data_IF_065836809615
#
_entry.id   IF_065836809615
#
_cell.length_a   1.000
_cell.length_b   1.000
_cell.length_c   1.000
_cell.angle_alpha   90.00
_cell.angle_beta   90.00
_cell.angle_gamma   90.00
#
_symmetry.space_group_name_H-M   'P 1'
#
loop_
_entity.id
_entity.type
_entity.pdbx_description
1 polymer ?
#
# COMPACT_ATOMS: atom_id res chain seq x y z
N UNK A 1 19.52 -34.67 31.16
CA UNK A 1 18.46 -34.93 30.72
C UNK A 1 17.24 -35.78 31.19
N UNK A 2 18.23 -37.09 32.07
CA UNK A 2 16.88 -37.90 32.77
C UNK A 2 16.30 -37.28 33.61
N UNK A 3 16.84 -36.45 34.52
CA UNK A 3 16.13 -35.54 36.03
C UNK A 3 14.88 -34.58 34.85
N UNK A 4 15.04 -34.33 34.12
CA UNK A 4 13.78 -33.51 33.30
C UNK A 4 12.71 -34.74 33.34
N UNK A 5 13.10 -35.77 32.43
CA UNK A 5 11.78 -36.93 32.21
C UNK A 5 11.51 -37.23 33.22
N UNK A 6 12.18 -37.18 34.50
CA UNK A 6 11.22 -38.38 35.37
C UNK A 6 10.26 -37.11 36.19
N UNK A 7 10.87 -35.73 36.50
CA UNK A 7 10.24 -34.48 36.51
C UNK A 7 8.69 -34.41 35.90
N UNK A 8 9.09 -34.60 34.62
CA UNK A 8 7.67 -34.48 33.48
C UNK A 8 6.62 -35.78 34.19
N UNK A 9 7.58 -36.86 34.30
CA UNK A 9 6.44 -38.12 34.79
C UNK A 9 5.99 -37.92 35.93
N UNK A 10 6.81 -37.14 37.12
CA UNK A 10 6.14 -37.18 38.11
C UNK A 10 5.05 -36.18 38.22
N UNK A 11 4.81 -34.90 37.90
CA UNK A 11 4.20 -33.66 37.14
C UNK A 11 2.95 -33.95 36.12
N UNK A 12 3.26 -35.16 35.35
CA UNK A 12 2.32 -35.15 34.27
C UNK A 12 1.01 -35.03 34.81
N UNK A 13 0.62 -35.91 35.76
CA UNK A 13 -1.14 -35.34 36.15
C UNK A 13 -1.51 -33.41 35.95
N UNK A 14 -0.47 -32.88 37.08
CA UNK A 14 -0.72 -31.79 36.92
C UNK A 14 -0.46 -30.91 36.35
N UNK A 15 0.14 -31.07 34.54
CA UNK A 15 0.47 -30.49 33.70
C UNK A 15 -1.19 -31.20 32.76
N UNK A 16 -1.40 -31.82 32.93
CA UNK A 16 -2.13 -32.71 32.14
C UNK A 16 -3.67 -31.63 32.94
N UNK A 17 -3.88 -31.37 34.49
CA UNK A 17 -5.12 -30.42 34.80
C UNK A 17 -4.69 -29.22 34.34
N UNK A 18 -3.76 -28.75 34.50
CA UNK A 18 -3.72 -27.50 34.26
C UNK A 18 -3.58 -27.19 32.52
N UNK A 19 -3.39 -27.76 31.89
CA UNK A 19 -3.70 -28.26 30.34
C UNK A 19 -4.97 -27.94 30.21
N UNK A 20 -5.44 -28.51 31.04
CA UNK A 20 -7.56 -28.84 30.52
C UNK A 20 -7.72 -27.43 31.08
N UNK A 21 -7.80 -27.04 32.79
CA UNK A 21 -8.05 -26.38 32.88
C UNK A 21 -7.42 -24.19 32.40
N UNK A 22 -6.76 -24.17 31.92
CA UNK A 22 -6.13 -23.51 30.76
C UNK A 22 -7.11 -23.50 29.72
N UNK A 23 -7.65 -24.65 28.93
CA UNK A 23 -8.06 -24.66 27.91
C UNK A 23 -9.72 -23.69 28.29
N UNK A 24 -10.28 -24.55 29.18
CA UNK A 24 -11.54 -24.21 29.73
C UNK A 24 -11.59 -22.95 29.83
N UNK A 25 -10.57 -22.40 30.51
CA UNK A 25 -10.43 -20.78 31.01
C UNK A 25 -10.31 -20.28 29.37
N UNK A 26 -9.75 -20.53 28.59
CA UNK A 26 -8.96 -19.97 27.42
C UNK A 26 -10.48 -19.18 26.31
N UNK A 27 -11.95 -19.59 26.42
CA UNK A 27 -12.77 -18.89 25.97
C UNK A 27 -13.17 -17.92 26.93
N UNK A 28 -12.83 -18.03 28.22
CA UNK A 28 -13.63 -16.74 29.02
C UNK A 28 -12.36 -15.51 29.11
N UNK A 29 -11.60 -15.85 29.27
CA UNK A 29 -10.37 -15.15 29.08
C UNK A 29 -10.26 -14.08 27.74
N UNK A 30 -10.23 -15.15 26.33
CA UNK A 30 -9.70 -14.62 25.15
C UNK A 30 -10.53 -12.97 25.22
N UNK A 31 -11.76 -12.70 25.33
CA UNK A 31 -12.00 -11.17 25.00
C UNK A 31 -11.66 -10.26 26.11
N UNK A 32 -10.81 -10.64 27.52
CA UNK A 32 -9.83 -9.35 28.47
C UNK A 32 -8.86 -9.71 27.47
N UNK A 33 -8.17 -11.13 26.89
CA UNK A 33 -6.73 -10.69 25.86
C UNK A 33 -6.53 -9.84 24.73
N UNK A 34 -7.80 -10.05 24.13
CA UNK A 34 -8.30 -9.26 22.81
C UNK A 34 -8.27 -7.83 23.41
N UNK A 35 -8.57 -7.49 24.25
CA UNK A 35 -9.22 -6.26 24.65
C UNK A 35 -7.49 -5.74 24.93
N UNK A 36 -6.84 -6.30 26.11
CA UNK A 36 -5.56 -5.74 26.48
C UNK A 36 -4.74 -5.75 25.04
N UNK A 37 -4.38 -6.36 24.27
CA UNK A 37 -3.93 -6.58 22.97
C UNK A 37 -4.34 -5.26 22.27
N UNK A 38 -5.75 -4.71 21.84
CA UNK A 38 -6.75 -3.90 21.05
C UNK A 38 -5.92 -2.38 21.69
N UNK A 39 -6.18 -2.29 23.48
CA UNK A 39 -6.00 -1.08 24.10
C UNK A 39 -4.13 -0.61 23.67
N UNK A 40 -3.44 -1.86 23.99
CA UNK A 40 -1.99 -1.92 23.62
C UNK A 40 -1.77 -1.01 22.17
N UNK A 41 -2.55 -1.53 21.49
CA UNK A 41 -2.14 -1.48 20.19
C UNK A 41 -2.83 0.59 20.03
N UNK A 42 -3.92 0.76 20.45
CA UNK A 42 -4.57 2.08 20.63
C UNK A 42 -3.71 3.13 21.03
N UNK A 43 -2.81 2.48 22.12
CA UNK A 43 -1.83 3.70 22.64
C UNK A 43 -0.43 3.38 22.06
N UNK A 44 0.19 2.23 21.45
CA UNK A 44 1.61 2.55 20.07
C UNK A 44 1.15 2.82 18.98
N UNK A 45 -0.24 3.00 18.21
CA UNK A 45 -0.23 3.69 17.18
C UNK A 45 -0.51 5.29 17.25
N UNK A 46 -0.62 6.19 18.21
CA UNK A 46 -0.31 7.58 18.27
C UNK A 46 1.11 7.40 18.95
N UNK A 47 1.82 6.92 19.77
CA UNK A 47 3.24 6.87 19.55
C UNK A 47 4.17 6.51 18.61
N UNK A 48 3.66 5.54 17.41
CA UNK A 48 4.32 5.41 16.33
C UNK A 48 4.27 6.42 15.45
N UNK A 49 2.57 7.45 15.43
CA UNK A 49 2.44 8.33 14.55
C UNK A 49 3.35 9.37 14.98
N UNK A 50 3.85 9.63 16.12
CA UNK A 50 4.35 10.80 16.83
C UNK A 50 6.31 10.62 16.37
N UNK A 51 6.24 9.39 16.87
CA UNK A 51 7.82 8.86 16.45
C UNK A 51 8.28 9.07 14.86
N UNK A 52 7.30 8.64 13.81
CA UNK A 52 7.31 8.97 12.85
C UNK A 52 7.15 9.99 11.95
N UNK A 53 6.53 10.79 12.71
CA UNK A 53 6.11 12.84 12.57
C UNK A 53 7.50 13.31 12.90
N UNK A 54 8.02 12.88 14.08
CA UNK A 54 9.36 13.37 14.73
C UNK A 54 10.45 13.33 14.37
N UNK A 55 10.67 11.74 13.40
CA UNK A 55 11.66 11.10 12.36
C UNK A 55 11.64 12.33 10.98
N UNK A 56 10.44 11.92 10.77
CA UNK A 56 10.36 12.87 9.35
C UNK A 56 10.93 14.78 9.44
N UNK A 57 10.56 14.93 10.09
CA UNK A 57 11.23 16.08 11.27
C UNK A 57 12.75 16.60 11.45
N UNK A 58 13.40 15.50 11.88
CA UNK A 58 14.46 15.40 12.26
C UNK A 58 15.21 15.25 10.63
N UNK A 59 14.54 14.32 9.56
CA UNK A 59 15.17 14.32 7.80
C UNK A 59 15.28 15.13 7.53
N UNK A 60 14.28 16.23 7.75
CA UNK A 60 13.81 17.49 6.91
C UNK A 60 15.23 18.48 7.47
N UNK A 61 15.19 18.62 8.79
CA UNK A 61 16.86 19.36 9.53
C UNK A 61 17.81 19.13 9.33
N UNK A 62 18.35 18.21 8.82
CA UNK A 62 20.16 17.58 8.70
C UNK A 62 20.64 18.06 7.49
N UNK A 63 20.07 18.90 6.58
CA UNK A 63 20.52 19.00 5.28
C UNK A 63 21.06 20.46 5.32
N UNK A 64 21.03 21.46 6.19
CA UNK A 64 21.78 22.74 6.20
C UNK A 64 22.61 22.86 6.77
N UNK A 65 23.14 22.10 7.47
CA UNK A 65 24.64 22.12 8.17
C UNK A 65 25.77 21.18 7.96
N UNK A 66 26.42 20.92 6.82
CA UNK A 66 27.82 20.94 6.75
C UNK A 66 28.58 21.25 5.72
N UNK A 67 29.04 22.30 5.46
CA UNK A 67 30.07 22.94 4.82
C UNK A 67 31.01 23.04 5.71
N UNK A 68 32.22 22.56 5.25
CA UNK A 68 33.91 22.95 6.04
C UNK A 68 34.32 22.13 6.94
N UNK A 69 34.90 20.74 6.84
CA UNK A 69 36.28 20.96 7.26
C UNK A 69 36.98 19.97 6.80
N UNK A 70 38.11 19.57 6.39
CA UNK A 70 38.90 19.14 5.80
C UNK A 70 40.72 19.21 6.69
N UNK A 71 41.22 17.87 6.57
CA UNK A 71 42.50 17.71 7.33
C UNK A 71 42.75 17.91 8.79
N UNK A 72 43.20 17.00 9.03
CA UNK A 72 44.27 15.90 9.04
C UNK A 72 44.54 14.83 10.17
N UNK A 73 45.74 13.83 10.14
CA UNK A 73 46.78 13.24 10.60
C UNK A 73 45.74 12.03 11.15
N UNK A 74 46.64 11.28 12.07
CA UNK A 74 47.71 10.49 11.44
C UNK A 74 47.57 8.72 12.25
N UNK A 75 47.89 7.91 11.26
CA UNK A 75 49.22 6.73 11.65
C UNK A 75 48.05 5.13 12.55
N UNK A 76 48.34 4.22 12.03
CA UNK A 76 49.61 3.25 11.14
C UNK A 76 49.33 2.15 11.29
N UNK A 77 49.62 1.10 10.35
CA UNK A 77 50.33 -0.03 10.15
C UNK A 77 49.85 -1.36 9.67
N UNK A 78 50.31 -1.90 8.84
CA UNK A 78 50.26 -3.07 8.00
C UNK A 78 48.77 -3.06 6.92
N UNK A 79 49.13 -3.37 5.58
CA UNK A 79 50.25 -4.26 4.55
C UNK A 79 50.42 -5.29 4.83
N UNK A 80 49.89 -6.22 3.78
CA UNK A 80 49.80 -6.54 2.61
C UNK A 80 48.88 -6.84 1.56
N UNK A 81 47.92 -7.05 0.96
CA UNK A 81 48.34 -7.30 -0.40
C UNK A 81 48.64 -8.49 -1.00
N UNK A 82 48.32 -9.68 -2.27
CA UNK A 82 48.06 -9.45 -3.56
C UNK A 82 47.23 -10.43 -3.47
N UNK A 83 45.94 -10.60 -4.53
CA UNK A 83 45.96 -10.32 -6.12
C UNK A 83 46.18 -11.80 -6.64
N UNK A 84 45.19 -12.31 -7.62
CA UNK A 84 45.14 -13.26 -8.66
C UNK A 84 43.77 -13.38 -9.05
N UNK A 85 42.87 -12.97 -10.03
CA UNK A 85 42.33 -13.62 -11.36
C UNK A 85 42.09 -15.22 -11.34
N UNK A 86 40.63 -15.34 -11.67
CA UNK A 86 40.74 -16.13 -13.04
C UNK A 86 39.54 -16.71 -13.03
N UNK A 87 38.51 -16.36 -14.12
CA UNK A 87 37.02 -16.87 -14.29
C UNK A 87 37.63 -17.73 -15.85
N UNK A 88 36.24 -18.53 -15.63
CA UNK A 88 35.31 -18.99 -16.90
C UNK A 88 34.67 -20.18 -16.31
N UNK A 89 32.96 -20.02 -16.37
CA UNK A 89 31.58 -20.52 -17.03
C UNK A 89 32.12 -22.56 -16.81
N UNK A 90 30.76 -23.01 -16.67
CA UNK A 90 30.03 -23.91 -17.09
C UNK A 90 28.48 -23.95 -16.17
N UNK A 91 27.57 -23.82 -16.69
CA UNK A 91 26.24 -24.57 -16.78
C UNK A 91 25.41 -25.80 -15.85
N UNK A 92 24.69 -25.96 -15.17
CA UNK A 92 23.09 -26.40 -15.13
C UNK A 92 22.65 -26.60 -13.78
N UNK A 93 21.42 -25.92 -14.07
CA UNK A 93 20.77 -26.84 -12.98
C UNK A 93 19.69 -25.51 -12.24
N UNK A 94 18.25 -24.83 -12.86
CA UNK A 94 17.12 -24.66 -11.71
C UNK A 94 17.21 -24.01 -10.26
N UNK A 95 16.82 -22.87 -10.63
CA UNK A 95 15.02 -22.45 -10.12
C UNK A 95 15.00 -22.41 -8.59
N UNK A 96 14.77 -20.95 -7.81
CA UNK A 96 13.79 -20.42 -7.40
C UNK A 96 14.07 -19.23 -6.84
N UNK A 97 14.02 -17.91 -7.77
CA UNK A 97 13.80 -16.96 -7.35
C UNK A 97 12.69 -16.50 -7.10
N UNK A 98 12.31 -16.03 -5.77
CA UNK A 98 11.52 -15.86 -5.05
C UNK A 98 11.08 -14.07 -5.41
N UNK A 99 10.52 -14.11 -6.34
CA UNK A 99 9.96 -12.62 -6.73
C UNK A 99 8.61 -12.13 -5.85
N UNK A 100 9.21 -11.00 -5.02
CA UNK A 100 8.18 -10.43 -3.98
C UNK A 100 6.85 -9.95 -5.07
N UNK A 101 5.49 -10.25 -4.69
CA UNK A 101 4.27 -9.48 -5.35
C UNK A 101 4.23 -8.60 -6.16
N UNK A 102 3.43 -8.25 -6.91
CA UNK A 102 3.50 -6.70 -7.96
C UNK A 102 2.73 -5.77 -7.15
N UNK A 103 2.27 -6.08 -6.00
CA UNK A 103 1.64 -5.15 -4.97
C UNK A 103 2.79 -3.92 -4.47
N UNK A 104 3.91 -4.43 -4.12
CA UNK A 104 4.52 -4.00 -3.34
C UNK A 104 4.96 -2.72 -4.11
N UNK A 105 5.81 -3.18 -5.35
CA UNK A 105 6.56 -2.09 -6.60
C UNK A 105 5.71 -1.11 -7.16
N UNK A 106 3.95 -1.38 -6.81
CA UNK A 106 3.05 0.04 -7.69
C UNK A 106 2.95 0.88 -5.72
N UNK A 107 3.02 0.21 -4.78
CA UNK A 107 2.56 1.03 -3.55
C UNK A 107 4.02 2.57 -3.12
N UNK A 108 5.35 1.98 -3.90
CA UNK A 108 5.79 3.05 -4.06
C UNK A 108 6.15 4.21 -5.28
N UNK A 109 5.18 3.68 -6.25
CA UNK A 109 5.00 4.61 -7.51
C UNK A 109 4.21 5.51 -7.18
N UNK A 110 2.23 5.06 -6.28
CA UNK A 110 1.79 5.83 -5.91
C UNK A 110 2.34 7.05 -4.79
N UNK A 111 2.67 6.35 -3.59
CA UNK A 111 3.97 7.32 -2.69
C UNK A 111 4.53 8.26 -2.92
N UNK A 112 5.41 8.57 -4.03
CA UNK A 112 6.33 8.88 -4.30
C UNK A 112 5.49 10.20 -5.28
N UNK A 113 4.56 9.73 -6.35
CA UNK A 113 3.58 10.44 -6.97
C UNK A 113 2.76 11.59 -5.69
N UNK A 114 2.03 10.93 -4.57
CA UNK A 114 1.56 11.93 -3.80
C UNK A 114 2.68 12.67 -3.28
N UNK A 115 3.90 12.27 -2.98
CA UNK A 115 4.88 12.79 -2.07
C UNK A 115 4.87 14.27 -2.48
N UNK A 116 5.50 14.14 -4.06
CA UNK A 116 5.78 15.54 -4.74
C UNK A 116 4.15 16.40 -5.02
N UNK A 117 3.03 15.83 -4.92
CA UNK A 117 1.88 16.42 -5.35
C UNK A 117 1.44 17.14 -4.33
N UNK A 118 1.94 16.67 -2.89
CA UNK A 118 1.23 17.18 -1.69
C UNK A 118 2.25 18.24 -1.50
N UNK A 119 3.83 18.48 -1.88
CA UNK A 119 4.62 19.74 -2.23
C UNK A 119 3.50 21.22 -2.51
N UNK A 120 2.58 20.45 -3.83
CA UNK A 120 1.67 21.94 -4.43
C UNK A 120 0.42 21.91 -3.78
N UNK A 121 0.19 21.35 -2.37
CA UNK A 121 -0.63 21.77 -1.38
C UNK A 121 -1.37 23.24 -1.53
N UNK A 122 -0.11 24.18 -1.67
CA UNK A 122 -0.66 25.13 -1.14
C UNK A 122 -1.89 26.20 -1.90
N UNK A 123 -2.43 25.60 -2.67
CA UNK A 123 -3.33 26.23 -3.57
C UNK A 123 -4.80 25.37 -3.68
N UNK A 124 -5.13 24.04 -3.14
CA UNK A 124 -6.12 22.60 -3.35
C UNK A 124 -6.76 22.84 -1.88
N UNK A 125 -8.33 22.55 -1.79
CA UNK A 125 -9.13 22.20 -1.25
C UNK A 125 -9.43 21.05 -0.51
N UNK A 126 -9.22 20.73 1.12
CA UNK A 126 -9.10 19.51 1.16
C UNK A 126 -10.31 18.32 0.82
N UNK A 127 -11.06 18.91 0.19
CA UNK A 127 -11.91 18.17 -0.99
C UNK A 127 -11.52 16.94 -1.65
N UNK A 128 -10.84 18.20 -2.90
CA UNK A 128 -10.17 18.11 -3.91
C UNK A 128 -9.05 16.99 -3.90
N UNK A 129 -7.70 17.58 -2.41
CA UNK A 129 -7.10 17.03 -2.03
C UNK A 129 -7.73 15.25 -1.62
N UNK A 130 -8.30 15.11 -0.72
CA UNK A 130 -9.02 13.56 -1.18
C UNK A 130 -9.63 13.24 -2.09
N UNK A 131 -9.90 13.67 -3.29
CA UNK A 131 -10.42 13.17 -4.48
C UNK A 131 -9.61 12.61 -4.98
N UNK A 132 -8.13 13.41 -4.85
CA UNK A 132 -6.97 12.73 -5.94
C UNK A 132 -6.20 11.69 -5.07
N UNK A 133 -6.09 11.48 -3.57
CA UNK A 133 -5.57 10.32 -2.98
C UNK A 133 -6.62 9.14 -3.32
N UNK A 134 -7.72 9.33 -2.89
CA UNK A 134 -8.87 7.86 -3.42
C UNK A 134 -8.17 7.83 -4.94
N UNK A 135 -8.18 8.57 -6.04
CA UNK A 135 -8.05 7.92 -7.12
C UNK A 135 -6.46 7.37 -7.27
N UNK A 136 -5.76 7.73 -6.82
CA UNK A 136 -3.99 7.05 -6.35
C UNK A 136 -3.82 6.40 -6.16
N UNK A 137 -4.87 5.75 -4.47
CA UNK A 137 -4.81 4.66 -3.53
C UNK A 137 -5.80 3.48 -4.02
N UNK A 138 -6.75 4.08 -5.00
CA UNK A 138 -8.38 2.79 -5.21
C UNK A 138 -8.19 3.17 -6.32
N UNK A 139 -9.10 4.42 -6.63
CA UNK A 139 -9.69 4.62 -7.61
C UNK A 139 -9.51 3.90 -8.87
N UNK A 140 -7.73 4.60 -9.16
CA UNK A 140 -7.23 4.14 -10.39
C UNK A 140 -7.27 2.59 -10.86
N UNK A 141 -6.92 1.72 -9.72
CA UNK A 141 -7.14 0.32 -10.14
C UNK A 141 -8.29 -0.24 -10.36
N UNK A 142 -9.73 -0.28 -9.99
CA UNK A 142 -10.40 -0.68 -9.56
C UNK A 142 -11.15 0.26 -10.65
N UNK A 143 -11.07 0.89 -11.58
CA UNK A 143 -11.45 1.81 -13.29
C UNK A 143 -10.83 1.13 -13.78
N UNK A 144 -9.41 0.83 -13.91
CA UNK A 144 -8.63 -0.22 -14.98
C UNK A 144 -9.66 -1.83 -14.43
N UNK A 145 -9.42 -2.21 -13.93
CA UNK A 145 -10.14 -3.46 -13.30
C UNK A 145 -11.67 -3.33 -14.16
N UNK A 146 -11.96 -2.46 -13.97
CA UNK A 146 -13.74 -2.38 -14.41
C UNK A 146 -13.46 -2.46 -16.51
N UNK A 147 -12.56 -1.46 -16.87
CA UNK A 147 -12.07 -1.29 -18.37
C UNK A 147 -11.60 -2.41 -18.95
N UNK A 148 -10.94 -3.44 -18.35
CA UNK A 148 -10.12 -4.39 -18.76
C UNK A 148 -11.55 -5.73 -18.82
N UNK A 149 -12.27 -5.78 -17.87
CA UNK A 149 -13.60 -6.56 -17.56
C UNK A 149 -14.74 -6.19 -19.44
N UNK A 150 -14.43 -4.52 -19.53
CA UNK A 150 -15.30 -4.00 -20.52
C UNK A 150 -15.03 -4.22 -21.87
N UNK A 151 -13.55 -4.32 -21.64
CA UNK A 151 -13.12 -4.87 -22.85
C UNK A 151 -12.98 -5.67 -23.88
N UNK A 152 -13.18 -7.13 -23.00
CA UNK A 152 -13.34 -8.56 -23.16
C UNK A 152 -14.75 -8.29 -23.89
N UNK A 153 -15.79 -7.54 -23.44
CA UNK A 153 -16.96 -7.41 -23.95
C UNK A 153 -17.03 -6.12 -24.98
N UNK A 154 -16.46 -5.49 -25.30
CA UNK A 154 -16.29 -4.84 -26.50
C UNK A 154 -16.85 -3.36 -26.52
N UNK A 155 -17.06 -3.03 -24.75
CA UNK A 155 -17.61 -1.55 -24.59
C UNK A 155 -16.45 -1.28 -23.82
N UNK A 156 -16.46 0.06 -24.48
CA UNK A 156 -15.21 1.30 -24.10
C UNK A 156 -15.63 2.74 -23.67
N UNK A 157 -17.25 2.56 -23.20
CA UNK A 157 -17.81 3.79 -22.32
C UNK A 157 -18.47 3.40 -21.37
N UNK A 158 -18.67 3.52 -19.91
CA UNK A 158 -19.72 3.80 -19.13
C UNK A 158 -19.76 5.26 -18.38
N UNK A 159 -20.89 4.83 -17.59
CA UNK A 159 -21.14 6.22 -16.48
C UNK A 159 -20.63 5.83 -14.97
N UNK A 160 -20.85 6.65 -14.37
CA UNK A 160 -20.62 6.66 -12.79
C UNK A 160 -21.67 7.29 -12.33
N UNK A 161 -22.32 7.18 -11.18
CA UNK A 161 -23.20 8.10 -10.37
C UNK A 161 -23.03 9.03 -9.30
N UNK A 162 -23.06 9.91 -9.31
CA UNK A 162 -23.09 10.37 -7.36
C UNK A 162 -22.32 9.63 -6.73
N UNK A 163 -23.22 8.48 -6.61
CA UNK A 163 -23.29 7.53 -5.67
C UNK A 163 -22.00 6.19 -5.77
N UNK A 164 -21.58 6.71 -7.00
CA UNK A 164 -20.50 5.71 -7.17
C UNK A 164 -20.51 4.74 -8.23
N UNK A 165 -22.40 4.05 -8.56
CA UNK A 165 -22.62 3.13 -9.12
C UNK A 165 -21.92 2.96 -10.91
N UNK A 166 -21.35 2.34 -11.08
CA UNK A 166 -20.95 2.03 -12.94
C UNK A 166 -22.03 1.96 -13.71
N UNK A 167 -22.84 1.57 -14.62
CA UNK A 167 -22.93 1.46 -15.49
C UNK A 167 -22.86 1.59 -16.93
N UNK A 168 -23.15 0.30 -17.75
CA UNK A 168 -23.33 1.11 -19.58
C UNK A 168 -24.50 0.87 -19.80
N UNK A 169 -24.42 1.21 -21.56
CA UNK A 169 -25.85 1.18 -22.26
C UNK A 169 -25.61 -0.24 -22.69
N UNK A 170 -27.04 -0.88 -22.27
CA UNK A 170 -27.86 -2.36 -22.88
C UNK A 170 -28.72 -1.62 -23.50
N UNK A 171 -29.13 -2.53 -24.63
CA UNK A 171 -30.44 -2.44 -25.48
C UNK A 171 -31.48 -1.80 -24.19
N UNK A 172 -32.07 -2.18 -23.34
CA UNK A 172 -33.26 -2.33 -22.50
C UNK A 172 -32.91 -0.86 -21.50
N UNK A 173 -31.86 0.05 -22.07
CA UNK A 173 -31.06 1.14 -20.73
C UNK A 173 -29.98 0.84 -20.18
N UNK A 174 -30.04 0.62 -18.95
CA UNK A 174 -28.20 0.75 -18.26
C UNK A 174 -28.55 -0.17 -17.77
N UNK A 175 -27.37 -0.89 -17.66
CA UNK A 175 -26.67 -2.26 -17.17
C UNK A 175 -25.94 -1.68 -15.82
N UNK A 176 -25.86 -2.23 -14.90
CA UNK A 176 -25.07 -1.80 -13.65
C UNK A 176 -23.72 -3.61 -13.97
N UNK A 177 -22.48 -2.26 -13.72
CA UNK A 177 -21.52 -3.19 -14.02
C UNK A 177 -20.59 -3.31 -12.43
N UNK A 178 -20.54 -2.52 -11.57
CA UNK A 178 -20.04 -2.55 -10.52
C UNK A 178 -20.76 -0.96 -9.44
N UNK A 179 -19.50 -1.12 -8.87
CA UNK A 179 -19.20 0.02 -7.26
C UNK A 179 -18.45 0.27 -7.17
N UNK A 180 -18.10 1.62 -7.43
CA UNK A 180 -16.43 2.70 -6.82
C UNK A 180 -17.05 3.01 -4.98
N UNK A 181 -16.68 2.61 -4.35
CA UNK A 181 -16.83 3.03 -2.90
C UNK A 181 -16.15 4.13 -2.56
N UNK A 182 -16.30 4.80 -1.25
CA UNK A 182 -15.85 6.10 -1.54
C UNK A 182 -15.67 7.31 -2.52
N UNK A 183 -16.26 6.91 -3.86
CA UNK A 183 -16.61 7.88 -4.60
C UNK A 183 -16.21 9.63 -4.56
N UNK A 184 -15.64 10.38 -4.93
CA UNK A 184 -15.31 11.58 -4.50
C UNK A 184 -16.55 12.63 -5.43
N UNK A 185 -17.76 12.26 -5.76
CA UNK A 185 -18.65 12.83 -6.43
C UNK A 185 -18.90 14.78 -6.36
N UNK A 186 -18.49 15.25 -5.58
CA UNK A 186 -18.57 16.32 -5.26
C UNK A 186 -16.91 16.88 -5.87
N UNK A 187 -15.95 16.36 -6.16
CA UNK A 187 -14.94 16.74 -6.88
C UNK A 187 -14.56 16.01 -7.62
N UNK A 188 -15.28 15.29 -8.57
CA UNK A 188 -14.88 14.50 -9.97
C UNK A 188 -14.23 15.63 -11.02
N UNK A 189 -14.66 16.98 -10.93
CA UNK A 189 -13.69 18.38 -11.92
C UNK A 189 -12.26 17.69 -11.56
N UNK A 190 -11.89 17.87 -10.46
CA UNK A 190 -10.48 17.56 -9.83
C UNK A 190 -9.40 16.44 -10.08
N UNK A 191 -10.62 15.26 -10.58
CA UNK A 191 -9.96 13.95 -11.13
C UNK A 191 -9.75 14.12 -12.33
N UNK A 192 -10.50 15.08 -13.64
CA UNK A 192 -10.44 15.05 -15.22
C UNK A 192 -8.90 15.15 -15.30
N UNK A 193 -8.07 15.92 -14.59
CA UNK A 193 -6.45 15.72 -15.37
C UNK A 193 -6.00 14.63 -14.85
N UNK A 194 -6.44 13.94 -13.80
CA UNK A 194 -5.46 12.52 -13.56
C UNK A 194 -5.94 11.75 -14.49
N UNK A 195 -7.56 11.30 -15.02
CA UNK A 195 -7.86 10.82 -15.73
C UNK A 195 -7.69 10.69 -16.86
N UNK A 196 -7.49 12.03 -17.99
CA UNK A 196 -6.80 11.99 -18.86
C UNK A 196 -5.12 11.96 -18.94
N UNK A 197 -4.36 12.01 -18.22
CA UNK A 197 -3.73 11.51 -18.11
C UNK A 197 -2.92 10.02 -18.68
N UNK A 198 -4.28 9.33 -17.59
CA UNK A 198 -4.32 7.37 -17.59
C UNK A 198 -5.03 7.33 -18.68
N UNK A 199 -4.76 8.44 -20.19
CA UNK A 199 -5.68 8.03 -21.47
C UNK A 199 -7.07 7.96 -20.98
N UNK A 200 -7.58 8.05 -20.16
CA UNK A 200 -9.16 8.04 -20.07
C UNK A 200 -9.75 9.82 -20.07
N UNK A 201 -10.92 9.48 -20.99
CA UNK A 201 -11.56 10.54 -21.52
C UNK A 201 -12.21 10.28 -20.35
N UNK A 202 -12.90 11.62 -20.06
CA UNK A 202 -13.71 11.77 -19.11
C UNK A 202 -14.61 13.16 -19.17
N UNK A 203 -16.35 12.68 -19.18
CA UNK A 203 -16.56 14.19 -19.68
C UNK A 203 -18.31 14.12 -18.53
N UNK A 204 -18.70 15.18 -18.74
CA UNK A 204 -19.77 15.72 -17.03
C UNK A 204 -20.72 15.96 -18.00
N UNK A 205 -22.01 14.69 -17.58
CA UNK A 205 -23.11 15.17 -18.16
C UNK A 205 -24.00 14.82 -17.63
N UNK A 206 -24.84 16.38 -16.79
CA UNK A 206 -25.41 16.41 -15.61
C UNK A 206 -24.85 15.87 -14.38
N UNK A 207 -25.29 15.00 -13.55
CA UNK A 207 -24.59 14.51 -12.08
C UNK A 207 -23.68 13.01 -13.09
N UNK A 208 -23.29 12.79 -13.66
CA UNK A 208 -23.15 12.21 -14.34
C UNK A 208 -21.51 11.72 -14.79
N UNK A 209 -20.36 11.03 -14.31
CA UNK A 209 -19.27 10.92 -15.18
C UNK A 209 -19.31 9.70 -15.84
N UNK A 210 -19.16 10.35 -17.55
CA UNK A 210 -19.21 9.40 -18.00
C UNK A 210 -17.88 9.18 -18.78
N UNK A 211 -17.29 7.94 -18.64
CA UNK A 211 -15.77 7.31 -19.06
C UNK A 211 -15.18 7.20 -20.57
N UNK A 212 -14.73 7.04 -21.23
CA UNK A 212 -14.58 6.24 -22.44
C UNK A 212 -12.98 6.05 -22.64
N UNK A 213 -12.22 5.17 -23.22
CA UNK A 213 -10.79 5.19 -23.57
C UNK A 213 -11.05 4.36 -25.52
N UNK A 214 -9.42 4.64 -25.30
CA UNK A 214 -9.00 3.82 -26.32
C UNK A 214 -9.20 4.68 -27.66
N UNK A 215 -8.77 4.56 -29.23
CA UNK A 215 -8.03 5.77 -29.99
C UNK A 215 -9.22 6.30 -30.97
N UNK A 216 -10.48 5.70 -30.44
CA UNK A 216 -11.52 6.74 -31.12
C UNK A 216 -12.06 7.68 -30.44
N UNK A 217 -11.58 8.21 -29.00
CA UNK A 217 -12.11 8.97 -28.40
C UNK A 217 -11.10 10.67 -28.70
N UNK A 218 -10.35 10.88 -29.42
CA UNK A 218 -9.22 12.05 -29.55
C UNK A 218 -9.48 12.25 -30.89
N UNK A 219 -11.14 12.12 -31.49
CA UNK A 219 -11.10 12.89 -32.75
C UNK A 219 -12.10 14.05 -32.36
#
# INVERSE_FOLDING_TARGET
MEAVREWIVRYRQILILLGVFGMMLAPFLWPFFLAIIFQAFYVAIPFLIVGIAVKILRREKPNEQKGSQRYQNTKDAGVYSEETVSGCKASTGAEKEKTAPAWERHWETGEESLRRQLKNRKEMSDASCFALIWYELEGKERLFRLMGKLEREGIRKFSISPEGICSVRAENGYRRIGVLRSYPCREMKSLMPRLKKDHIHASLRGKYLWLSWGKECFR
#
